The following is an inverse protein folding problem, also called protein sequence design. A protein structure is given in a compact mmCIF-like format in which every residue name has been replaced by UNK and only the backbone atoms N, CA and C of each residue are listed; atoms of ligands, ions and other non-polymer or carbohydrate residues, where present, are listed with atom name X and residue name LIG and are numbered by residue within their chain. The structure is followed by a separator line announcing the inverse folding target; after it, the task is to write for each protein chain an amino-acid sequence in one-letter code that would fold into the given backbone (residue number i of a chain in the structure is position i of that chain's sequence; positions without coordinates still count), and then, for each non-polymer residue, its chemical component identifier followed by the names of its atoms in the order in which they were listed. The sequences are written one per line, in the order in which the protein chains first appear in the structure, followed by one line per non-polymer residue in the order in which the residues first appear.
data_IF_738440331259
#
_entry.id   IF_738440331259
#
_cell.length_a   1.000
_cell.length_b   1.000
_cell.length_c   1.000
_cell.angle_alpha   90.00
_cell.angle_beta   90.00
_cell.angle_gamma   90.00
#
_symmetry.space_group_name_H-M   'P 1'
#
loop_
_entity.id
_entity.type
_entity.pdbx_description
1 polymer ?
#
# COMPACT_ATOMS: atom_id res chain seq x y z
N UNK A 1 -1.11 20.27 -15.04
CA UNK A 1 0.47 21.01 -14.49
C UNK A 1 0.51 21.91 -14.12
N UNK A 2 1.26 22.60 -13.52
CA UNK A 2 1.93 24.07 -13.26
C UNK A 2 2.20 24.38 -14.87
N UNK A 3 2.01 25.59 -15.17
CA UNK A 3 2.59 26.12 -16.27
C UNK A 3 1.94 25.65 -17.57
N UNK A 4 0.72 25.41 -17.19
CA UNK A 4 0.00 24.56 -18.40
C UNK A 4 -1.12 25.91 -18.42
N UNK A 5 -1.54 26.36 -19.73
CA UNK A 5 -2.66 27.16 -20.05
C UNK A 5 -3.90 26.30 -20.53
N UNK A 6 -5.22 26.55 -19.29
CA UNK A 6 -5.99 25.50 -19.54
C UNK A 6 -7.65 26.14 -19.87
N UNK A 7 -7.95 25.88 -20.84
CA UNK A 7 -9.58 26.43 -20.99
C UNK A 7 -10.58 25.33 -19.43
N UNK A 8 -11.08 26.42 -18.57
CA UNK A 8 -12.09 25.59 -17.70
C UNK A 8 -13.41 26.07 -17.72
N UNK A 9 -13.89 24.87 -17.04
CA UNK A 9 -15.61 24.89 -16.69
C UNK A 9 -15.78 25.81 -15.18
N UNK A 10 -16.06 26.44 -14.82
CA UNK A 10 -16.79 26.64 -13.22
C UNK A 10 -17.55 25.93 -13.09
N UNK A 11 -17.73 25.50 -12.23
CA UNK A 11 -18.98 24.15 -11.73
C UNK A 11 -19.08 24.50 -10.42
N UNK A 12 -18.36 25.33 -9.51
CA UNK A 12 -19.18 25.99 -8.18
C UNK A 12 -18.09 27.29 -8.04
N UNK A 13 -19.19 28.22 -7.32
CA UNK A 13 -18.44 29.34 -6.67
C UNK A 13 -18.88 29.52 -5.29
N UNK A 14 -17.84 29.90 -5.40
CA UNK A 14 -17.18 30.17 -3.56
C UNK A 14 -17.32 31.44 -2.81
N UNK A 15 -17.94 32.10 -1.88
CA UNK A 15 -17.56 33.34 -1.52
C UNK A 15 -15.51 34.08 -1.56
N UNK A 16 -14.87 33.11 -1.77
CA UNK A 16 -13.48 33.46 -2.09
C UNK A 16 -12.22 32.58 -3.00
N UNK A 17 -13.25 31.84 -3.53
CA UNK A 17 -12.45 30.64 -4.84
C UNK A 17 -13.56 30.34 -5.55
N UNK A 18 -13.16 29.52 -6.85
CA UNK A 18 -14.31 28.78 -7.17
C UNK A 18 -13.53 27.66 -7.75
N UNK A 19 -14.28 26.67 -8.06
CA UNK A 19 -14.15 25.44 -8.54
C UNK A 19 -14.58 24.96 -9.94
N UNK A 20 -13.47 24.42 -10.58
CA UNK A 20 -13.56 24.29 -12.07
C UNK A 20 -12.67 23.09 -12.65
N UNK A 21 -13.24 22.74 -13.43
CA UNK A 21 -13.14 21.20 -14.36
C UNK A 21 -12.20 21.81 -15.41
N UNK A 22 -10.97 21.22 -15.86
CA UNK A 22 -10.07 21.66 -16.92
C UNK A 22 -10.86 21.17 -18.42
N UNK A 23 -11.76 21.77 -19.19
CA UNK A 23 -11.70 21.39 -20.64
C UNK A 23 -11.18 21.02 -21.60
N UNK A 24 -10.32 21.53 -21.63
CA UNK A 24 -9.17 21.52 -22.64
C UNK A 24 -7.53 22.31 -22.45
N UNK A 25 -6.65 21.66 -22.74
CA UNK A 25 -5.19 22.32 -22.50
C UNK A 25 -5.00 22.91 -23.63
N UNK A 26 -4.42 24.45 -23.72
CA UNK A 26 -4.23 25.08 -25.00
C UNK A 26 -2.67 24.94 -24.87
N UNK A 27 -2.32 25.22 -23.64
CA UNK A 27 -0.46 25.47 -24.28
C UNK A 27 -0.16 24.02 -22.58
N UNK A 28 0.68 23.09 -23.24
CA UNK A 28 1.32 21.96 -22.46
C UNK A 28 2.42 22.70 -21.55
N UNK A 29 2.92 22.24 -20.33
CA UNK A 29 3.73 22.27 -19.64
C UNK A 29 5.15 20.91 -20.33
N UNK A 30 6.29 22.31 -19.91
CA UNK A 30 7.94 21.06 -21.13
C UNK A 30 7.17 19.92 -20.29
N UNK A 31 7.03 19.54 -18.95
CA UNK A 31 7.13 18.85 -18.26
C UNK A 31 6.11 17.61 -18.08
N UNK A 32 5.11 18.16 -19.01
CA UNK A 32 3.66 17.33 -19.25
C UNK A 32 4.05 15.77 -20.17
N UNK A 33 4.13 14.69 -19.50
CA UNK A 33 4.16 13.39 -20.68
C UNK A 33 3.53 12.92 -21.06
N UNK A 34 3.76 11.78 -21.92
CA UNK A 34 2.55 10.60 -22.15
C UNK A 34 2.44 9.60 -20.46
N UNK A 35 1.22 9.41 -19.77
CA UNK A 35 1.19 8.20 -18.80
C UNK A 35 1.70 7.11 -19.04
N UNK A 36 2.32 5.93 -18.65
CA UNK A 36 2.70 4.56 -19.20
C UNK A 36 1.37 4.10 -19.06
N UNK A 37 0.64 4.12 -17.99
CA UNK A 37 -0.60 3.70 -17.59
C UNK A 37 -1.87 4.14 -18.74
N UNK A 38 -2.19 3.42 -19.57
CA UNK A 38 -3.55 4.03 -20.43
C UNK A 38 -4.64 4.27 -19.35
N UNK A 39 -5.06 3.73 -18.14
CA UNK A 39 -5.86 3.68 -17.26
C UNK A 39 -5.70 5.10 -16.43
N UNK A 40 -4.81 6.15 -16.26
CA UNK A 40 -4.45 6.49 -15.83
C UNK A 40 -5.62 8.08 -15.50
N UNK A 41 -6.16 8.20 -16.59
CA UNK A 41 -7.31 8.99 -16.42
C UNK A 41 -8.56 9.07 -16.01
N UNK A 42 -8.61 7.98 -15.37
CA UNK A 42 -9.95 6.95 -15.30
C UNK A 42 -9.85 6.37 -13.68
N UNK A 43 -8.96 5.82 -13.78
CA UNK A 43 -8.31 5.06 -12.11
C UNK A 43 -7.71 6.15 -11.13
N UNK A 44 -7.48 7.22 -11.71
CA UNK A 44 -7.39 8.47 -10.23
C UNK A 44 -6.00 7.77 -9.33
N UNK A 45 -5.72 6.60 -9.35
CA UNK A 45 -4.78 5.91 -8.45
C UNK A 45 -2.88 6.50 -8.55
N UNK A 46 -2.51 7.17 -9.98
CA UNK A 46 -1.52 7.66 -10.15
C UNK A 46 -1.42 9.07 -10.82
N UNK A 47 -2.07 10.03 -10.10
CA UNK A 47 -2.30 11.35 -10.88
C UNK A 47 -0.81 12.39 -10.99
N UNK A 48 0.12 11.90 -10.65
CA UNK A 48 1.49 12.83 -10.83
C UNK A 48 2.05 12.04 -11.98
N UNK A 49 1.52 10.79 -12.76
CA UNK A 49 2.37 10.56 -13.92
C UNK A 49 2.20 10.70 -14.94
N UNK A 50 1.50 11.78 -15.33
CA UNK A 50 1.75 12.94 -16.23
C UNK A 50 2.68 13.68 -16.27
N UNK A 51 3.59 13.76 -15.68
CA UNK A 51 4.58 14.73 -15.11
C UNK A 51 5.85 13.82 -15.04
N UNK A 52 7.16 14.69 -15.43
CA UNK A 52 8.30 13.76 -15.30
C UNK A 52 9.06 13.50 -14.22
N UNK A 53 9.07 12.56 -13.61
CA UNK A 53 9.97 12.41 -12.80
C UNK A 53 10.13 13.39 -11.64
N UNK A 54 11.91 14.44 -12.41
CA UNK A 54 11.83 14.79 -11.58
C UNK A 54 11.10 16.34 -10.79
N UNK A 55 10.18 16.85 -11.59
CA UNK A 55 8.99 17.68 -11.38
C UNK A 55 8.13 16.87 -10.55
N UNK A 56 7.85 15.62 -10.39
CA UNK A 56 6.98 15.02 -9.70
C UNK A 56 7.86 15.48 -7.69
N UNK A 57 8.81 15.17 -7.94
CA UNK A 57 9.81 15.68 -6.82
C UNK A 57 10.10 17.15 -6.09
N UNK A 58 10.05 18.04 -7.29
CA UNK A 58 9.62 19.71 -7.00
C UNK A 58 8.33 19.26 -6.69
N UNK A 59 7.45 19.36 -7.01
CA UNK A 59 5.92 19.33 -6.56
C UNK A 59 5.71 18.93 -5.02
N UNK A 60 6.78 17.70 -4.82
CA UNK A 60 6.22 16.87 -3.67
C UNK A 60 7.17 17.80 -2.73
N UNK A 61 8.32 18.44 -2.72
CA UNK A 61 8.61 19.50 -2.06
C UNK A 61 8.15 20.80 -2.07
N UNK A 62 7.46 21.65 -3.22
CA UNK A 62 6.49 22.60 -2.59
C UNK A 62 5.56 22.30 -1.79
N UNK A 63 4.82 21.59 -1.75
CA UNK A 63 3.84 20.69 -1.07
C UNK A 63 4.08 20.87 0.39
N UNK A 64 5.11 19.74 0.72
CA UNK A 64 5.52 20.13 2.05
C UNK A 64 6.41 21.38 2.57
N UNK A 65 6.79 22.08 1.57
CA UNK A 65 7.17 23.34 1.78
C UNK A 65 6.16 24.86 2.53
N UNK A 66 5.30 24.53 1.46
CA UNK A 66 3.94 25.53 1.81
C UNK A 66 2.90 25.43 3.44
N UNK A 67 3.11 23.55 3.50
CA UNK A 67 2.86 23.71 4.66
C UNK A 67 3.71 23.54 6.09
N UNK A 68 4.58 23.51 5.99
CA UNK A 68 5.91 23.42 6.62
C UNK A 68 5.98 25.06 7.40
N UNK A 69 5.67 25.94 5.72
CA UNK A 69 6.10 27.55 6.36
C UNK A 69 4.51 27.87 7.27
N UNK A 70 3.51 27.60 6.54
CA UNK A 70 2.00 28.06 6.64
C UNK A 70 1.84 27.53 9.05
N UNK A 71 2.18 26.06 8.56
CA UNK A 71 1.51 25.25 9.90
C UNK A 71 2.48 25.41 11.05
N UNK A 72 3.70 25.09 10.21
CA UNK A 72 5.23 25.42 11.90
C UNK A 72 6.07 26.09 11.60
N UNK A 73 5.71 27.50 10.71
CA UNK A 73 6.63 28.52 10.71
C UNK A 73 8.41 27.99 10.43
N UNK A 74 8.65 26.85 9.72
CA UNK A 74 9.97 26.14 9.11
C UNK A 74 10.81 27.26 8.41
N UNK A 75 11.72 27.62 8.67
CA UNK A 75 12.93 28.58 7.71
C UNK A 75 12.91 27.75 6.42
N UNK A 76 12.47 28.13 5.19
CA UNK A 76 12.52 26.99 3.53
C UNK A 76 14.19 26.46 3.64
N UNK A 77 14.80 27.62 4.11
CA UNK A 77 16.48 26.94 3.53
C UNK A 77 16.47 25.86 4.27
N UNK A 78 15.98 25.15 5.48
CA UNK A 78 16.24 23.94 6.11
C UNK A 78 15.78 22.86 5.52
N UNK A 79 14.46 23.55 4.29
CA UNK A 79 14.17 22.34 3.36
C UNK A 79 14.80 21.83 2.50
N UNK A 80 15.32 20.10 2.84
CA UNK A 80 16.44 19.71 1.71
C UNK A 80 15.34 19.39 0.83
N UNK A 81 16.00 18.49 -0.52
CA UNK A 81 15.60 18.08 -1.98
C UNK A 81 14.87 16.42 -1.46
N UNK A 82 13.74 16.51 -2.06
CA UNK A 82 13.10 15.08 -1.97
C UNK A 82 14.21 14.12 -2.65
N UNK A 83 14.17 12.83 -1.73
CA UNK A 83 15.32 11.85 -2.05
C UNK A 83 14.16 11.12 -3.11
N UNK A 84 15.19 10.45 -4.75
CA UNK A 84 14.32 9.97 -5.47
C UNK A 84 13.80 8.89 -4.95
N UNK A 85 12.93 7.51 -5.29
CA UNK A 85 12.78 6.45 -5.37
C UNK A 85 14.16 6.14 -6.45
N UNK A 86 14.21 4.84 -6.11
CA UNK A 86 15.12 3.98 -6.89
C UNK A 86 14.37 3.35 -8.41
N UNK A 87 12.94 2.78 -7.94
CA UNK A 87 12.19 2.45 -9.10
C UNK A 87 11.37 3.86 -9.19
N UNK A 88 10.52 4.13 -10.08
CA UNK A 88 9.51 4.51 -10.51
C UNK A 88 8.08 4.12 -10.82
N UNK A 89 8.34 2.41 -11.34
CA UNK A 89 7.53 1.87 -11.72
C UNK A 89 8.16 0.39 -10.50
N UNK A 90 6.52 -0.81 -10.62
CA UNK A 90 6.98 -1.63 -10.33
C UNK A 90 7.67 -1.67 -8.44
N UNK A 91 7.34 -0.68 -7.86
CA UNK A 91 7.88 -0.31 -6.66
C UNK A 91 6.88 -1.34 -5.62
N UNK A 92 5.44 -1.72 -5.42
CA UNK A 92 4.58 -1.76 -4.97
C UNK A 92 4.80 -3.38 -4.68
N UNK A 93 4.86 -3.82 -3.44
CA UNK A 93 5.25 -5.00 -2.99
C UNK A 93 3.97 -5.58 -2.37
N UNK A 94 2.52 -4.82 -2.24
CA UNK A 94 1.02 -5.28 -1.76
C UNK A 94 0.68 -4.49 -2.55
N UNK A 95 -0.54 -5.28 -2.87
CA UNK A 95 -2.08 -4.74 -3.66
C UNK A 95 -3.03 -4.81 -2.67
N UNK A 96 -3.95 -4.17 -2.60
CA UNK A 96 -5.23 -4.16 -2.20
C UNK A 96 -6.13 -3.97 -3.17
N UNK A 97 -6.96 -4.72 -3.47
CA UNK A 97 -8.22 -4.17 -4.78
C UNK A 97 -9.44 -5.04 -4.29
N UNK A 98 -10.26 -4.01 -4.47
CA UNK A 98 -11.80 -5.01 -4.62
C UNK A 98 -11.78 -5.58 -6.25
N UNK A 99 -12.98 -6.82 -6.15
CA UNK A 99 -13.72 -7.83 -6.84
C UNK A 99 -14.75 -7.48 -7.24
N UNK A 100 -14.93 -7.09 -8.42
CA UNK A 100 -16.72 -6.85 -8.94
C UNK A 100 -16.61 -8.02 -10.13
N UNK A 101 -17.95 -8.06 -10.77
CA UNK A 101 -18.52 -9.06 -12.10
C UNK A 101 -17.73 -7.42 -13.36
N UNK A 102 -17.14 -7.94 -13.99
CA UNK A 102 -16.97 -7.26 -15.40
C UNK A 102 -17.45 -8.08 -16.34
N UNK A 103 -18.48 -7.81 -16.97
CA UNK A 103 -19.29 -8.77 -17.92
C UNK A 103 -19.70 -9.88 -17.07
N UNK A 104 -19.36 -11.20 -17.45
CA UNK A 104 -19.33 -12.53 -16.93
C UNK A 104 -18.39 -12.95 -16.48
N UNK A 105 -16.97 -12.24 -16.15
CA UNK A 105 -15.53 -12.57 -15.14
C UNK A 105 -15.40 -11.92 -14.32
N UNK A 106 -15.27 -12.45 -13.51
CA UNK A 106 -14.69 -11.91 -12.10
C UNK A 106 -13.26 -10.84 -12.62
N UNK A 107 -13.21 -9.75 -12.24
CA UNK A 107 -12.47 -8.76 -12.32
C UNK A 107 -11.75 -8.63 -11.17
N UNK A 108 -10.11 -7.64 -10.76
CA UNK A 108 -10.08 -6.84 -9.61
C UNK A 108 -8.88 -5.91 -10.46
N UNK A 109 -9.84 -4.66 -9.81
CA UNK A 109 -9.53 -3.17 -9.91
C UNK A 109 -9.68 -2.26 -9.12
N UNK A 110 -10.09 -1.29 -9.51
CA UNK A 110 -10.70 0.20 -7.80
C UNK A 110 -11.70 0.63 -8.98
N UNK A 111 -12.14 1.38 -8.60
CA UNK A 111 -13.55 2.40 -8.55
C UNK A 111 -13.17 3.48 -9.08
N UNK A 112 -13.78 4.23 -10.01
CA UNK A 112 -13.66 5.42 -10.56
C UNK A 112 -13.80 6.27 -9.18
N UNK A 113 -12.83 7.68 -8.92
CA UNK A 113 -12.86 8.63 -8.15
C UNK A 113 -14.04 9.01 -8.01
N UNK A 114 -14.79 9.31 -6.92
CA UNK A 114 -16.25 9.73 -6.73
C UNK A 114 -17.23 8.94 -7.46
N UNK A 115 -17.25 7.54 -7.87
CA UNK A 115 -18.28 6.78 -8.30
C UNK A 115 -18.24 5.46 -7.89
N UNK A 116 -19.25 4.52 -8.32
CA UNK A 116 -19.40 3.49 -7.86
C UNK A 116 -18.82 2.23 -9.07
N UNK A 117 -18.24 3.49 -9.94
CA UNK A 117 -18.12 2.47 -11.68
C UNK A 117 -16.80 1.81 -11.32
N UNK A 118 -16.58 0.92 -11.61
CA UNK A 118 -15.86 -0.51 -11.61
C UNK A 118 -15.01 -0.36 -12.50
N UNK A 119 -13.18 -0.23 -12.09
CA UNK A 119 -12.43 -0.85 -13.26
C UNK A 119 -12.03 -1.77 -13.46
N UNK A 120 -11.94 -2.64 -14.29
CA UNK A 120 -11.01 -3.70 -14.13
C UNK A 120 -9.45 -3.35 -14.66
N UNK A 121 -8.61 -3.46 -13.72
CA UNK A 121 -7.28 -3.65 -13.75
C UNK A 121 -6.43 -4.64 -14.04
N UNK A 122 -6.28 -4.72 -15.40
CA UNK A 122 -5.67 -6.03 -16.15
C UNK A 122 -4.46 -6.27 -15.56
N UNK A 123 -3.36 -4.82 -15.92
CA UNK A 123 -2.09 -4.80 -15.16
C UNK A 123 -2.14 -3.61 -14.52
N UNK A 124 -1.17 -3.12 -13.30
CA UNK A 124 -0.93 -1.79 -12.97
C UNK A 124 0.47 -1.61 -12.47
N UNK A 125 0.80 -0.56 -13.19
CA UNK A 125 2.33 -0.35 -13.37
C UNK A 125 3.29 0.01 -12.44
N UNK A 126 2.69 0.01 -10.83
CA UNK A 126 3.10 0.34 -9.86
C UNK A 126 3.16 -0.73 -9.00
N UNK A 127 3.08 -2.15 -9.51
CA UNK A 127 2.63 -2.62 -8.62
C UNK A 127 4.53 -3.58 -9.28
N UNK A 128 5.00 -4.80 -8.28
CA UNK A 128 5.65 -5.27 -8.93
C UNK A 128 5.58 -6.20 -9.78
N UNK A 129 6.16 -6.80 -11.08
CA UNK A 129 5.99 -7.42 -12.34
C UNK A 129 5.42 -9.33 -12.03
N UNK A 130 6.30 -9.52 -10.39
CA UNK A 130 5.74 -11.07 -10.38
C UNK A 130 4.48 -10.66 -9.46
N UNK A 131 4.61 -9.70 -8.87
CA UNK A 131 3.03 -9.37 -8.01
C UNK A 131 1.88 -9.27 -8.54
N UNK A 132 2.14 -8.92 -9.95
CA UNK A 132 1.11 -9.06 -10.87
C UNK A 132 0.73 -10.37 -11.76
N UNK A 133 2.14 -10.74 -11.59
CA UNK A 133 1.46 -12.42 -12.27
C UNK A 133 0.98 -13.10 -11.19
N UNK A 134 1.21 -13.00 -10.00
CA UNK A 134 0.35 -13.70 -9.29
C UNK A 134 -1.34 -13.16 -9.02
N UNK A 135 -1.48 -12.34 -9.16
CA UNK A 135 -2.54 -11.99 -9.08
C UNK A 135 -3.24 -12.03 -10.22
N UNK A 136 -2.70 -11.98 -11.63
CA UNK A 136 -3.43 -12.81 -12.54
C UNK A 136 -3.74 -14.53 -12.43
N UNK A 137 -2.93 -15.22 -12.24
CA UNK A 137 -2.99 -16.37 -11.64
C UNK A 137 -3.82 -17.19 -10.59
N UNK A 138 -3.92 -16.06 -9.36
CA UNK A 138 -5.08 -16.30 -8.28
C UNK A 138 -6.33 -15.55 -9.30
N UNK A 139 -6.77 -14.72 -9.99
CA UNK A 139 -7.84 -14.66 -10.30
C UNK A 139 -8.56 -15.29 -11.60
N UNK A 140 -7.28 -16.20 -12.29
CA UNK A 140 -7.86 -17.45 -13.06
C UNK A 140 -8.03 -18.57 -12.46
N UNK A 141 -7.48 -18.84 -11.14
CA UNK A 141 -8.48 -19.91 -10.64
C UNK A 141 -9.66 -19.57 -9.81
N UNK A 142 -9.95 -18.23 -9.36
CA UNK A 142 -11.55 -17.55 -8.64
C UNK A 142 -12.10 -18.11 -9.82
N UNK A 143 -12.22 -17.66 -10.99
CA UNK A 143 -12.96 -17.67 -12.10
C UNK A 143 -13.08 -19.40 -12.69
N UNK A 144 -11.95 -19.38 -12.84
CA UNK A 144 -12.33 -21.09 -13.45
C UNK A 144 -13.08 -22.02 -12.14
N UNK A 145 -12.99 -21.74 -10.84
CA UNK A 145 -13.78 -22.14 -10.03
C UNK A 145 -15.07 -21.56 -9.69
N UNK A 146 -15.45 -21.02 -10.40
CA UNK A 146 -17.17 -20.11 -10.86
C UNK A 146 -16.99 -19.10 -9.58
N UNK A 147 -16.08 -18.34 -8.84
CA UNK A 147 -16.63 -17.32 -7.64
C UNK A 147 -16.97 -16.09 -8.52
N UNK A 148 -17.88 -15.82 -7.99
CA UNK A 148 -18.43 -14.07 -7.92
C UNK A 148 -17.98 -13.14 -7.16
N UNK A 149 -18.27 -11.80 -8.24
CA UNK A 149 -18.03 -10.62 -6.77
C UNK A 149 -19.38 -10.65 -6.06
N UNK A 150 -18.61 -9.80 -4.73
CA UNK A 150 -19.53 -9.81 -3.61
C UNK A 150 -21.21 -9.12 -4.10
N UNK A 151 -21.95 -9.87 -3.60
CA UNK A 151 -23.40 -9.26 -3.52
C UNK A 151 -23.84 -8.97 -1.96
N UNK A 152 -24.42 -7.53 -1.62
CA UNK A 152 -24.87 -7.34 -0.18
C UNK A 152 -25.77 -7.43 -0.05
N UNK A 153 -26.59 -8.52 -0.66
CA UNK A 153 -27.86 -9.10 -0.45
C UNK A 153 -27.96 -10.68 -0.31
N UNK A 154 -27.22 -11.14 -0.79
CA UNK A 154 -26.92 -12.18 -0.74
C UNK A 154 -25.59 -12.96 0.99
N UNK A 155 -25.42 -11.51 0.67
CA UNK A 155 -23.90 -11.45 1.35
C UNK A 155 -22.71 -12.70 1.42
N UNK A 156 -22.78 -12.72 -0.32
CA UNK A 156 -21.96 -13.88 -0.94
C UNK A 156 -21.22 -13.20 -1.82
N UNK A 157 -19.78 -13.95 -2.02
CA UNK A 157 -19.12 -13.66 -3.48
C UNK A 157 -17.45 -13.09 -3.04
N UNK A 158 -17.08 -12.63 -3.20
CA UNK A 158 -15.46 -12.39 -3.44
C UNK A 158 -15.51 -10.99 -3.35
N UNK A 159 -15.10 -9.98 -2.42
CA UNK A 159 -14.98 -8.98 -1.99
C UNK A 159 -13.97 -7.81 -2.19
N UNK A 160 -12.81 -8.57 -1.97
CA UNK A 160 -11.30 -8.08 -2.08
C UNK A 160 -10.52 -8.82 -2.39
N UNK A 161 -9.75 -8.78 -3.27
CA UNK A 161 -8.11 -9.20 -3.08
C UNK A 161 -6.70 -8.71 -2.41
N UNK A 162 -6.31 -9.16 -1.50
CA UNK A 162 -4.93 -8.26 -1.10
C UNK A 162 -4.25 -9.59 -1.01
N UNK A 163 -3.16 -9.02 -2.15
CA UNK A 163 -1.84 -10.06 -1.82
C UNK A 163 -0.27 -9.17 -1.85
N UNK A 164 0.42 -9.57 -0.84
CA UNK A 164 1.96 -9.30 -0.64
C UNK A 164 2.74 -9.79 -0.68
N UNK A 165 3.87 -9.32 -1.42
CA UNK A 165 5.53 -10.43 -1.53
C UNK A 165 6.82 -10.00 -1.46
N UNK A 166 7.21 -10.80 -0.99
CA UNK A 166 8.67 -10.46 -0.44
C UNK A 166 9.77 -11.30 -1.01
N UNK A 167 10.57 -11.28 -1.92
CA UNK A 167 11.56 -12.72 -2.13
C UNK A 167 10.84 -13.85 -3.15
N UNK A 168 10.12 -13.55 -3.46
CA UNK A 168 9.23 -14.31 -4.40
C UNK A 168 8.27 -15.49 -3.34
N UNK A 169 8.18 -14.77 -2.19
CA UNK A 169 7.46 -15.67 -1.10
C UNK A 169 5.66 -15.01 -1.13
N UNK A 170 4.66 -14.89 -1.06
CA UNK A 170 3.44 -14.36 -1.63
C UNK A 170 2.29 -14.98 0.05
N UNK A 171 1.70 -13.91 0.51
CA UNK A 171 0.66 -14.03 1.42
C UNK A 171 -0.57 -13.44 0.59
N UNK A 172 -1.14 -14.21 0.14
CA UNK A 172 -2.73 -13.60 -0.40
C UNK A 172 -3.80 -13.87 0.76
N UNK A 173 -4.92 -12.94 1.17
CA UNK A 173 -6.01 -13.13 1.72
C UNK A 173 -7.29 -12.69 0.78
N UNK A 174 -8.39 -13.12 0.80
CA UNK A 174 -9.08 -13.38 -0.04
C UNK A 174 -10.43 -12.83 0.94
N UNK A 175 -10.53 -11.58 0.83
CA UNK A 175 -12.35 -11.10 1.55
C UNK A 175 -13.30 -11.73 0.63
N UNK A 176 -13.94 -12.15 1.47
CA UNK A 176 -15.36 -12.88 0.92
C UNK A 176 -16.31 -12.37 1.70
N UNK A 177 -17.57 -13.12 0.96
CA UNK A 177 -18.91 -12.48 2.08
C UNK A 177 -19.22 -13.54 3.01
N UNK A 178 -19.89 -14.68 3.56
CA UNK A 178 -20.27 -15.61 4.24
C UNK A 178 -19.56 -17.26 3.93
N UNK A 179 -19.77 -16.99 2.16
CA UNK A 179 -19.44 -18.11 1.80
C UNK A 179 -17.73 -18.87 2.41
N UNK A 180 -17.18 -20.14 2.58
CA UNK A 180 -16.06 -20.62 2.67
C UNK A 180 -15.64 -20.79 0.88
N UNK A 181 -13.87 -20.85 0.91
CA UNK A 181 -13.29 -20.90 -0.32
C UNK A 181 -13.40 -22.37 -0.06
N UNK A 182 -13.71 -23.00 -1.31
CA UNK A 182 -13.89 -24.60 -1.72
C UNK A 182 -12.40 -25.09 -1.12
N UNK A 183 -11.97 -26.53 -0.75
CA UNK A 183 -10.68 -27.35 -0.88
C UNK A 183 -9.94 -27.40 -1.96
N UNK A 184 -10.41 -27.55 -3.11
CA UNK A 184 -10.19 -27.91 -4.33
C UNK A 184 -9.21 -26.16 -4.51
N UNK A 185 -10.19 -25.20 -4.86
CA UNK A 185 -9.52 -23.79 -5.14
C UNK A 185 -8.36 -23.62 -3.67
N UNK A 186 -8.58 -23.62 -2.45
CA UNK A 186 -7.25 -23.84 -1.69
C UNK A 186 -6.14 -24.25 -2.24
N UNK A 187 -6.13 -25.62 -2.40
CA UNK A 187 -4.81 -26.52 -3.05
C UNK A 187 -4.58 -26.07 -4.68
N UNK A 188 -5.66 -25.77 -5.25
CA UNK A 188 -5.02 -24.91 -6.52
C UNK A 188 -4.37 -23.55 -6.13
N UNK A 189 -4.41 -22.73 -5.46
CA UNK A 189 -3.97 -21.78 -5.30
C UNK A 189 -2.45 -21.91 -4.22
N UNK A 190 -2.68 -22.67 -3.38
CA UNK A 190 -1.31 -23.17 -2.73
C UNK A 190 -0.28 -24.11 -3.83
N UNK A 191 -0.37 -24.12 -4.67
CA UNK A 191 0.18 -25.05 -5.95
C UNK A 191 0.53 -23.75 -6.51
N UNK A 192 0.31 -22.65 -6.55
CA UNK A 192 1.49 -21.25 -7.41
C UNK A 192 2.78 -21.37 -6.72
N UNK A 193 3.48 -21.12 -8.13
CA UNK A 193 4.80 -20.83 -7.70
C UNK A 193 4.99 -19.18 -6.48
N UNK A 194 5.49 -19.82 -5.57
CA UNK A 194 5.80 -18.74 -4.23
C UNK A 194 4.26 -18.61 -3.56
N UNK A 195 3.70 -18.91 -3.65
CA UNK A 195 2.66 -19.38 -2.76
C UNK A 195 2.89 -19.66 -1.09
N UNK A 196 2.86 -18.92 -0.33
CA UNK A 196 3.31 -18.73 0.67
C UNK A 196 2.40 -19.13 1.99
N UNK A 197 1.39 -18.25 2.23
CA UNK A 197 0.48 -18.25 2.88
C UNK A 197 -1.08 -17.79 2.26
N UNK A 198 -1.81 -18.40 3.12
CA UNK A 198 -3.26 -18.57 1.84
C UNK A 198 -4.12 -17.98 3.55
N UNK A 199 -4.69 -16.97 3.62
CA UNK A 199 -6.32 -16.34 4.25
C UNK A 199 -7.18 -16.06 3.86
N UNK A 200 -8.46 -16.17 4.41
CA UNK A 200 -9.52 -15.64 3.94
C UNK A 200 -9.93 -14.81 5.05
N UNK A 201 -10.45 -13.97 4.91
CA UNK A 201 -11.10 -13.02 5.40
C UNK A 201 -13.01 -13.00 5.49
N UNK A 202 -13.58 -12.11 6.26
CA UNK A 202 -15.22 -12.64 6.06
C UNK A 202 -15.61 -11.55 6.19
N UNK A 203 -16.33 -10.59 5.32
CA UNK A 203 -16.60 -9.44 5.53
C UNK A 203 -17.99 -9.10 4.87
N UNK A 204 -18.96 -8.83 5.85
CA UNK A 204 -20.07 -8.52 5.33
C UNK A 204 -20.43 -6.93 5.57
N UNK A 205 -19.57 -6.64 6.17
CA UNK A 205 -19.88 -4.90 6.88
C UNK A 205 -20.32 -3.71 5.51
N UNK A 206 -21.51 -2.98 5.54
CA UNK A 206 -21.29 -2.18 4.95
C UNK A 206 -21.11 -0.77 4.75
N UNK A 207 -20.39 0.01 3.94
CA UNK A 207 -20.19 1.19 4.60
C UNK A 207 -18.81 1.72 5.74
N UNK A 208 -17.94 0.63 5.31
CA UNK A 208 -16.70 0.98 6.15
C UNK A 208 -15.59 1.05 5.35
N UNK A 209 -14.03 1.91 5.59
CA UNK A 209 -13.16 1.65 5.10
C UNK A 209 -12.33 0.65 5.20
N UNK A 210 -12.43 -0.42 6.12
CA UNK A 210 -11.89 -1.08 6.45
C UNK A 210 -11.72 -2.27 5.05
N UNK A 211 -11.10 -3.10 4.64
CA UNK A 211 -10.45 -3.77 4.13
C UNK A 211 -10.80 -5.84 4.49
N UNK A 212 -10.29 -5.76 5.66
CA UNK A 212 -10.23 -7.09 6.23
C UNK A 212 -11.44 -6.97 7.01
N UNK A 213 -12.55 -8.10 7.00
CA UNK A 213 -13.84 -8.32 8.08
C UNK A 213 -12.94 -9.12 9.29
N UNK A 214 -14.19 -8.76 10.52
CA UNK A 214 -13.45 -9.01 11.78
C UNK A 214 -13.11 -10.34 11.92
N UNK A 215 -13.27 -11.15 11.08
CA UNK A 215 -13.14 -12.95 10.98
C UNK A 215 -11.90 -13.04 9.97
N UNK A 216 -10.60 -13.38 10.47
CA UNK A 216 -9.82 -14.09 9.94
C UNK A 216 -9.74 -15.58 9.88
N UNK A 217 -9.69 -16.34 8.60
CA UNK A 217 -9.23 -17.32 8.74
C UNK A 217 -8.26 -18.00 8.01
N UNK A 218 -6.99 -18.51 8.61
CA UNK A 218 -6.02 -19.48 8.01
C UNK A 218 -6.44 -20.36 7.47
N UNK A 219 -6.10 -20.46 6.01
CA UNK A 219 -6.25 -21.62 5.00
C UNK A 219 -5.07 -22.52 4.56
N UNK A 220 -4.15 -22.19 4.50
CA UNK A 220 -3.34 -22.93 4.45
C UNK A 220 -1.70 -22.29 4.21
N UNK A 221 -0.69 -23.17 4.26
CA UNK A 221 0.92 -22.51 4.55
C UNK A 221 1.28 -22.08 5.86
N UNK A 222 1.97 -21.08 5.50
CA UNK A 222 2.98 -20.71 6.76
C UNK A 222 1.71 -19.02 7.18
N UNK A 223 1.86 -18.57 8.49
CA UNK A 223 0.85 -17.95 9.05
C UNK A 223 1.47 -16.63 9.33
N UNK A 224 2.88 -16.62 8.65
CA UNK A 224 3.47 -14.86 9.08
C UNK A 224 4.05 -14.88 7.33
N UNK A 225 4.39 -14.04 6.48
CA UNK A 225 5.17 -13.94 5.79
C UNK A 225 7.09 -13.42 6.08
N UNK A 226 7.46 -14.26 5.85
CA UNK A 226 8.82 -13.80 5.89
C UNK A 226 9.18 -12.40 5.11
N UNK A 227 10.34 -11.51 5.49
CA UNK A 227 10.65 -10.72 4.99
C UNK A 227 12.36 -10.09 5.76
N UNK A 228 13.43 -10.17 4.77
CA UNK A 228 14.46 -9.84 5.01
C UNK A 228 14.89 -8.31 4.38
N UNK A 229 14.94 -7.28 5.49
CA UNK A 229 15.07 -5.97 5.26
C UNK A 229 16.57 -5.66 5.50
N UNK A 230 17.57 -4.76 4.86
CA UNK A 230 18.90 -4.44 5.17
C UNK A 230 19.45 -4.84 6.65
N UNK A 231 19.45 -6.56 6.74
CA UNK A 231 20.19 -7.16 7.78
C UNK A 231 19.33 -7.37 8.95
N UNK A 232 17.86 -6.95 8.78
CA UNK A 232 16.88 -7.45 9.73
C UNK A 232 15.52 -8.78 9.25
N UNK A 233 15.34 -9.95 9.83
CA UNK A 233 14.56 -10.68 9.79
C UNK A 233 13.06 -10.52 10.19
N UNK A 234 12.38 -10.06 9.49
CA UNK A 234 10.90 -9.66 9.90
C UNK A 234 10.10 -10.93 9.65
N UNK A 235 8.63 -10.78 10.21
CA UNK A 235 7.62 -11.77 9.97
C UNK A 235 6.97 -10.78 10.10
N UNK A 236 5.73 -11.02 9.22
CA UNK A 236 4.36 -10.12 9.14
C UNK A 236 3.24 -10.70 8.79
N UNK A 237 2.01 -10.43 9.46
CA UNK A 237 0.37 -11.18 9.62
C UNK A 237 0.04 -10.08 8.49
N UNK A 238 -1.01 -10.98 7.94
CA UNK A 238 -1.91 -10.44 7.10
C UNK A 238 -2.73 -9.00 7.13
N UNK A 239 -2.98 -8.76 8.14
CA UNK A 239 -3.28 -7.64 8.71
C UNK A 239 -2.56 -5.92 9.14
N UNK A 240 -1.13 -6.83 8.83
CA UNK A 240 -0.15 -5.95 9.33
C UNK A 240 0.69 -4.90 8.52
N UNK A 241 0.83 -3.50 9.24
CA UNK A 241 0.80 -2.50 8.03
C UNK A 241 2.49 -2.60 7.74
N UNK A 242 2.76 -2.99 6.28
CA UNK A 242 4.71 -2.30 6.17
C UNK A 242 4.45 -1.61 4.73
N UNK A 243 5.75 -0.44 4.93
CA UNK A 243 6.00 0.23 3.38
C UNK A 243 5.95 -0.52 2.27
N UNK A 244 4.91 0.58 1.03
CA UNK A 244 4.70 -0.63 -0.23
C UNK A 244 5.81 -0.71 -1.01
N UNK A 245 6.94 0.39 -0.69
CA UNK A 245 7.76 0.57 -1.56
C UNK A 245 9.01 0.20 -0.46
N UNK A 246 9.82 -1.15 -0.78
CA UNK A 246 10.52 -1.62 0.07
C UNK A 246 11.82 -0.91 -0.27
N UNK A 247 12.68 -0.58 -1.14
CA UNK A 247 13.54 0.37 -1.51
C UNK A 247 13.57 1.68 -0.95
N UNK A 248 12.46 2.42 -1.01
CA UNK A 248 11.74 3.50 0.14
C UNK A 248 12.53 3.32 1.21
N UNK A 249 11.61 2.41 2.18
CA UNK A 249 11.47 2.26 3.37
C UNK A 249 12.74 1.78 4.05
N UNK A 250 14.04 0.96 3.01
CA UNK A 250 15.42 1.33 3.36
C UNK A 250 15.73 2.47 3.70
N UNK A 251 15.72 3.12 2.93
CA UNK A 251 16.03 4.51 2.33
C UNK A 251 15.80 5.61 3.34
N UNK A 252 14.41 5.46 4.15
CA UNK A 252 13.83 6.30 4.97
C UNK A 252 14.32 5.46 5.91
N UNK A 253 14.61 4.48 6.23
CA UNK A 253 15.15 3.67 7.84
C UNK A 253 16.43 4.63 8.30
N UNK A 254 17.41 4.10 6.90
CA UNK A 254 18.82 4.41 7.08
C UNK A 254 19.11 6.02 7.44
N UNK A 255 18.13 7.18 7.11
CA UNK A 255 18.13 8.54 6.90
C UNK A 255 17.75 9.06 8.40
N UNK A 256 17.06 8.00 9.02
CA UNK A 256 16.60 8.32 10.15
C UNK A 256 17.52 8.06 11.17
N UNK A 257 18.02 6.76 10.78
CA UNK A 257 19.32 6.08 12.00
C UNK A 257 20.61 7.36 11.91
N UNK A 258 20.91 8.19 10.55
CA UNK A 258 21.71 8.96 9.79
C UNK A 258 21.22 10.67 11.37
N UNK A 259 20.33 10.77 11.03
CA UNK A 259 20.01 12.06 11.91
C UNK A 259 20.37 11.62 13.29
N UNK A 260 20.19 10.28 14.17
CA UNK A 260 20.12 10.12 15.52
C UNK A 260 22.08 9.63 15.67
N UNK A 261 22.59 11.19 16.38
CA UNK A 261 23.91 11.05 16.89
C UNK A 261 24.16 10.27 17.95
N UNK A 262 25.10 9.56 18.08
CA UNK A 262 25.71 9.51 19.60
C UNK A 262 24.52 7.86 19.83
N UNK A 263 25.18 7.81 21.42
CA UNK A 263 24.14 6.76 21.72
C UNK A 263 23.21 7.68 22.73
N UNK A 264 22.01 6.84 23.06
CA UNK A 264 21.17 7.43 23.68
C UNK A 264 20.77 6.69 24.92
N UNK A 265 20.58 7.09 26.24
CA UNK A 265 19.96 5.73 27.42
C UNK A 265 18.41 5.11 26.71
N UNK A 266 17.69 6.08 25.86
CA UNK A 266 16.40 5.38 26.29
C UNK A 266 15.70 6.39 24.47
N UNK A 267 14.85 5.49 23.48
CA UNK A 267 14.47 5.63 22.67
C UNK A 267 12.78 5.59 22.86
N UNK A 268 11.90 6.27 22.39
CA UNK A 268 10.99 5.82 21.98
C UNK A 268 10.23 6.40 20.58
N UNK A 269 9.23 5.25 20.18
CA UNK A 269 9.00 5.21 18.96
C UNK A 269 7.17 5.14 18.84
N UNK A 270 6.55 6.08 18.57
CA UNK A 270 5.27 6.04 18.21
C UNK A 270 4.48 5.53 17.35
N UNK A 271 3.53 4.98 16.98
CA UNK A 271 2.94 4.23 15.66
C UNK A 271 4.28 3.35 15.12
N UNK A 272 4.62 2.76 16.24
CA UNK A 272 6.01 1.53 15.43
C UNK A 272 5.51 0.24 14.30
N UNK A 273 4.17 -0.10 14.43
CA UNK A 273 3.48 -0.71 13.42
C UNK A 273 4.44 -1.99 14.13
N UNK A 274 5.19 -2.79 12.78
CA UNK A 274 5.72 -3.84 13.27
C UNK A 274 7.15 -3.85 14.17
N UNK A 275 7.35 -2.79 14.30
CA UNK A 275 8.87 -2.60 15.03
C UNK A 275 9.76 -2.35 13.93
N UNK A 276 9.85 -1.97 12.62
CA UNK A 276 11.19 -2.50 11.67
C UNK A 276 11.76 -1.20 12.44
N UNK A 277 11.47 0.37 12.10
CA UNK A 277 12.22 1.49 12.48
C UNK A 277 12.74 1.27 14.34
N UNK A 278 12.28 0.62 14.84
CA UNK A 278 13.08 0.60 16.15
C UNK A 278 14.37 -0.34 16.22
N UNK A 279 13.79 -1.80 15.50
CA UNK A 279 14.96 -2.68 15.30
C UNK A 279 15.84 -1.92 14.57
N UNK A 280 15.58 -1.40 13.12
CA UNK A 280 16.72 -0.25 12.23
C UNK A 280 17.66 0.30 13.50
N UNK A 281 17.36 1.40 14.54
CA UNK A 281 17.55 1.93 15.47
C UNK A 281 18.56 0.98 16.74
N UNK A 282 18.80 -0.34 16.84
CA UNK A 282 18.64 -0.95 18.20
C UNK A 282 20.37 -0.70 18.48
N UNK A 283 20.88 -0.43 17.75
CA UNK A 283 22.56 0.15 18.14
C UNK A 283 22.65 1.49 18.64
N UNK A 284 20.89 2.32 18.52
CA UNK A 284 21.25 3.84 18.63
C UNK A 284 20.65 3.97 20.46
N UNK A 285 20.86 3.48 21.32
CA UNK A 285 20.33 3.03 22.59
C UNK A 285 20.64 2.11 23.33
N UNK A 286 20.25 2.50 24.75
CA UNK A 286 20.59 0.82 25.41
C UNK A 286 19.27 0.33 26.21
N UNK A 287 18.00 1.11 25.36
CA UNK A 287 16.56 0.77 25.61
C UNK A 287 15.88 1.66 24.44
N UNK A 288 14.94 0.93 23.81
CA UNK A 288 14.40 1.09 22.64
C UNK A 288 12.12 0.49 23.14
N UNK A 289 11.79 1.48 23.41
CA UNK A 289 10.38 1.17 23.29
C UNK A 289 9.28 1.67 22.23
N UNK A 290 8.73 0.81 21.28
CA UNK A 290 7.47 0.53 20.49
C UNK A 290 6.24 1.04 21.16
N UNK A 291 5.53 2.01 20.99
CA UNK A 291 3.96 2.30 20.69
C UNK A 291 3.29 1.82 19.82
N UNK A 292 2.30 0.91 19.97
CA UNK A 292 1.55 0.83 18.67
C UNK A 292 -0.18 0.40 19.53
N UNK A 293 -1.27 0.93 18.57
CA UNK A 293 -2.57 0.39 19.38
C UNK A 293 -3.09 -0.71 18.81
N UNK A 294 -2.52 -1.03 17.48
CA UNK A 294 -2.96 -2.42 17.16
C UNK A 294 -2.08 -3.94 18.59
N UNK A 295 -2.78 -4.65 18.83
CA UNK A 295 -2.15 -5.89 19.61
C UNK A 295 -1.46 -6.62 18.75
N UNK A 296 -1.88 -7.11 17.56
CA UNK A 296 -1.57 -8.01 16.78
C UNK A 296 0.05 -7.54 16.48
N UNK A 297 0.11 -6.35 15.67
CA UNK A 297 1.15 -5.58 15.59
C UNK A 297 2.49 -5.38 16.45
N UNK A 298 1.34 -5.15 17.92
CA UNK A 298 2.31 -5.27 19.06
C UNK A 298 2.93 -6.66 19.50
N UNK A 299 2.33 -8.43 18.93
CA UNK A 299 2.80 -9.44 18.84
C UNK A 299 4.35 -9.89 18.21
N UNK A 300 3.83 -9.18 16.52
CA UNK A 300 4.47 -9.71 15.76
C UNK A 300 5.93 -9.05 15.77
N UNK A 301 5.46 -7.12 16.50
CA UNK A 301 7.07 -6.63 16.42
C UNK A 301 7.82 -6.78 17.73
N UNK A 302 6.77 -7.45 19.15
CA UNK A 302 7.91 -8.18 20.04
C UNK A 302 8.48 -9.53 19.60
N UNK A 303 7.95 -10.19 18.22
CA UNK A 303 8.34 -11.67 17.81
C UNK A 303 9.25 -11.09 17.37
N UNK A 304 9.51 -10.27 16.23
CA UNK A 304 10.72 -9.71 15.09
C UNK A 304 11.64 -9.14 16.33
N UNK A 305 11.03 -8.26 16.97
CA UNK A 305 12.80 -8.24 18.08
C UNK A 305 13.50 -9.36 18.66
N UNK A 306 12.79 -10.36 18.88
CA UNK A 306 13.04 -11.62 19.81
C UNK A 306 13.80 -12.23 18.18
N UNK A 307 13.69 -12.01 17.41
CA UNK A 307 14.00 -13.05 15.82
C UNK A 307 15.52 -12.38 15.78
N UNK A 308 15.66 -11.08 16.13
CA UNK A 308 16.93 -10.44 15.18
C UNK A 308 17.93 -10.33 17.01
N UNK A 309 17.15 -10.85 18.09
CA UNK A 309 18.25 -10.50 19.30
C UNK A 309 18.49 -9.50 19.75
N UNK A 310 17.09 -8.75 19.72
CA UNK A 310 16.76 -7.57 20.39
C UNK A 310 16.41 -7.70 21.98
N UNK A 311 17.05 -7.52 22.95
CA UNK A 311 16.59 -7.96 24.17
C UNK A 311 15.99 -6.62 24.95
N UNK A 312 16.81 -5.75 24.52
CA UNK A 312 16.40 -4.12 24.78
C UNK A 312 15.75 -3.65 23.68
N UNK A 313 15.03 -4.25 22.98
CA UNK A 313 13.99 -3.36 22.34
C UNK A 313 12.49 -4.16 22.47
N UNK A 314 11.80 -3.35 23.18
CA UNK A 314 10.19 -3.74 23.61
C UNK A 314 9.14 -3.01 23.02
N UNK A 315 8.07 -3.65 22.66
CA UNK A 315 6.59 -3.41 22.24
C UNK A 315 5.25 -3.30 23.24
N UNK A 316 4.81 -2.12 23.37
CA UNK A 316 3.70 -1.91 24.28
C UNK A 316 2.15 -1.13 23.34
N UNK A 317 1.28 -1.85 24.17
CA UNK A 317 0.22 -1.43 23.20
C UNK A 317 -0.82 -0.27 24.31
#
# INVERSE_FOLDING_TARGET
LVDEEVDIRVVERKKRYAIGEVNRIIKKSKDRIQPKCRMQHICGGCPLMIARYPRQLEYKKDVLKQSLIKYAQVNPRKIQNVLPSADIFGYRNQFKMPCAMEEKRLGSGLFMPNSNYFIDIRRCFVHEDELEKMRARIMDILNADGYLGYDHHQKSGIRNLVVRGFDNRYQCTIITGEDELLPQTIDKLMRLPGMYSLWQSIHTIKKTPEIFGPKMIFLAGEKLLPLHLDGLDLEISPRSFFQLNTKQAIQLYRTIASMISGNHEFIVEAYSGIGAISLYLKDKAKEIIGIESIKDAVVNANRNAKKNGCAHVSFVC
#
